data_IF_896654850664
#
_entry.id   IF_896654850664
#
_cell.length_a   1.000
_cell.length_b   1.000
_cell.length_c   1.000
_cell.angle_alpha   90.00
_cell.angle_beta   90.00
_cell.angle_gamma   90.00
#
_symmetry.space_group_name_H-M   'P 1'
#
loop_
_entity.id
_entity.type
_entity.pdbx_description
1 polymer ?
#
# COMPACT_ATOMS: atom_id res chain seq x y z
N UNK A 1 -5.16 -1.96 9.40
CA UNK A 1 -5.01 -1.59 7.95
C UNK A 1 -4.18 0.28 8.21
N UNK A 2 -3.29 -0.07 7.44
CA UNK A 2 -2.35 1.19 7.50
C UNK A 2 -2.85 2.15 6.64
N UNK A 3 -2.10 3.38 6.47
CA UNK A 3 -2.51 4.37 5.95
C UNK A 3 -4.25 4.51 5.44
N UNK A 4 -4.88 4.30 6.78
CA UNK A 4 -6.28 4.05 6.26
C UNK A 4 -6.88 5.66 6.61
N UNK A 5 -6.57 6.88 6.58
CA UNK A 5 -7.07 7.77 6.77
C UNK A 5 -7.33 8.78 4.90
N UNK A 6 -6.81 8.01 4.30
CA UNK A 6 -7.57 8.89 3.00
C UNK A 6 -7.32 7.10 1.85
N UNK A 7 -8.16 7.51 0.91
CA UNK A 7 -7.90 6.88 -1.13
C UNK A 7 -8.16 5.26 -0.38
N UNK A 8 -7.43 4.52 -1.11
CA UNK A 8 -7.50 3.33 -0.77
C UNK A 8 -7.76 2.82 0.55
N UNK A 9 -6.94 2.81 1.65
CA UNK A 9 -6.78 2.32 2.52
C UNK A 9 -8.23 3.01 3.37
N UNK A 10 -8.80 4.13 3.07
CA UNK A 10 -10.35 4.78 3.94
C UNK A 10 -11.00 3.90 3.27
N UNK A 11 -11.09 3.54 1.91
CA UNK A 11 -12.04 2.44 1.05
C UNK A 11 -12.41 1.49 1.88
N UNK A 12 -11.01 0.57 1.90
CA UNK A 12 -10.40 -0.75 2.25
C UNK A 12 -11.47 -0.68 3.57
N UNK A 13 -11.18 0.24 4.31
CA UNK A 13 -11.70 -0.80 5.63
C UNK A 13 -12.88 0.17 6.05
N UNK A 14 -13.78 1.20 4.79
CA UNK A 14 -14.91 1.03 4.65
C UNK A 14 -15.96 -0.11 4.36
N UNK A 15 -15.22 -0.85 3.37
CA UNK A 15 -15.97 -2.15 2.78
C UNK A 15 -15.77 -2.98 3.32
N UNK A 16 -14.61 -3.47 4.25
CA UNK A 16 -14.29 -5.02 5.01
C UNK A 16 -15.34 -4.60 6.49
N UNK A 17 -15.52 -3.34 6.55
CA UNK A 17 -16.38 -3.02 7.60
C UNK A 17 -17.30 -3.80 7.58
N UNK A 18 -17.76 -3.12 6.62
CA UNK A 18 -19.44 -3.64 5.77
C UNK A 18 -19.50 -5.03 5.28
N UNK A 19 -18.57 -5.83 5.25
CA UNK A 19 -18.58 -7.51 5.18
C UNK A 19 -18.25 -8.09 6.50
N UNK A 20 -18.74 -7.15 8.17
CA UNK A 20 -18.53 -7.67 9.04
C UNK A 20 -17.02 -8.16 9.77
N UNK A 21 -16.14 -7.23 9.13
CA UNK A 21 -14.63 -7.24 9.28
C UNK A 21 -14.46 -6.44 10.54
N UNK A 22 -13.91 -6.06 11.82
CA UNK A 22 -13.48 -5.10 12.89
C UNK A 22 -11.94 -4.99 12.25
N UNK A 23 -11.98 -3.21 12.35
CA UNK A 23 -10.87 -2.76 11.73
C UNK A 23 -9.86 -1.92 12.65
N UNK A 24 -8.72 -1.72 12.70
CA UNK A 24 -8.17 -0.74 13.54
C UNK A 24 -7.27 0.03 12.00
N UNK A 25 -7.66 1.28 12.23
CA UNK A 25 -7.65 1.88 11.10
C UNK A 25 -6.16 3.29 12.08
N UNK A 26 -5.21 2.82 10.86
CA UNK A 26 -3.58 3.52 11.26
C UNK A 26 -3.32 4.20 10.58
N UNK A 27 -2.67 5.43 11.21
CA UNK A 27 -2.06 6.43 10.39
C UNK A 27 -1.73 7.50 11.46
N UNK A 28 -0.86 8.32 10.54
CA UNK A 28 0.00 9.76 11.35
C UNK A 28 -1.21 10.75 11.94
N UNK A 29 -2.26 10.79 11.06
CA UNK A 29 -3.45 11.93 11.20
C UNK A 29 -4.71 11.61 11.82
N UNK A 30 -4.51 11.48 13.16
CA UNK A 30 -5.96 11.31 14.09
C UNK A 30 -7.28 12.10 13.85
N UNK A 31 -7.06 12.91 13.42
CA UNK A 31 -8.62 13.73 13.23
C UNK A 31 -8.87 13.24 11.86
N UNK A 32 -8.53 12.39 10.89
CA UNK A 32 -8.84 12.00 9.15
C UNK A 32 -9.26 10.67 9.89
N UNK A 33 -8.29 9.42 10.81
CA UNK A 33 -8.59 8.35 10.86
C UNK A 33 -10.10 8.57 11.92
N UNK A 34 -10.23 9.34 12.62
CA UNK A 34 -11.47 9.54 13.58
C UNK A 34 -12.71 10.02 12.89
N UNK A 35 -12.63 10.79 11.55
CA UNK A 35 -13.77 10.78 10.80
C UNK A 35 -14.20 9.34 9.94
N UNK A 36 -13.03 8.72 9.29
CA UNK A 36 -13.13 7.35 8.60
C UNK A 36 -13.53 5.93 9.68
N UNK A 37 -13.18 6.45 11.30
CA UNK A 37 -13.95 5.28 11.91
C UNK A 37 -15.47 6.12 11.80
N UNK A 38 -15.53 7.02 12.67
CA UNK A 38 -17.23 7.85 12.56
C UNK A 38 -18.09 7.05 11.19
N UNK A 39 -18.12 7.52 10.06
CA UNK A 39 -18.83 6.67 9.12
C UNK A 39 -18.83 5.29 9.16
N UNK A 40 -17.64 4.81 9.53
CA UNK A 40 -18.00 3.08 9.03
C UNK A 40 -18.90 2.46 10.52
N UNK A 41 -18.51 3.71 11.37
CA UNK A 41 -19.60 2.53 12.95
C UNK A 41 -20.84 3.03 12.92
N UNK A 42 -21.09 4.24 12.38
CA UNK A 42 -22.49 5.34 11.84
C UNK A 42 -23.16 4.27 11.00
N UNK A 43 -22.59 3.96 10.19
CA UNK A 43 -23.12 2.31 9.52
C UNK A 43 -23.37 1.42 9.76
N UNK A 44 -22.55 1.15 10.94
CA UNK A 44 -23.15 -0.49 11.69
C UNK A 44 -21.94 -1.04 11.63
N UNK A 45 -20.83 -0.79 11.40
CA UNK A 45 -19.70 -1.51 11.00
C UNK A 45 -18.99 -1.55 12.44
N UNK A 46 -17.55 -1.92 12.55
CA UNK A 46 -16.43 -1.84 13.61
C UNK A 46 -15.46 -1.18 13.40
N UNK A 47 -15.09 -0.38 14.00
CA UNK A 47 -13.96 0.21 13.58
C UNK A 47 -13.06 1.28 14.94
N UNK A 48 -12.12 1.69 15.03
CA UNK A 48 -10.57 2.00 16.00
C UNK A 48 -9.87 2.85 15.37
N UNK A 49 -9.63 4.18 15.92
CA UNK A 49 -8.63 4.81 15.20
C UNK A 49 -7.32 4.63 16.15
N UNK A 50 -6.22 4.32 15.36
CA UNK A 50 -4.78 4.42 16.15
C UNK A 50 -3.69 5.42 15.76
N UNK A 51 -3.18 6.06 16.22
CA UNK A 51 -2.39 6.90 15.65
C UNK A 51 -1.40 6.48 15.50
N UNK A 52 -0.58 6.26 14.68
CA UNK A 52 0.67 5.21 14.13
C UNK A 52 1.20 5.42 13.16
N UNK A 53 2.59 6.18 13.44
CA UNK A 53 3.84 6.64 12.53
C UNK A 53 4.45 4.93 12.08
N UNK A 54 4.51 4.35 11.48
CA UNK A 54 4.89 3.22 10.77
C UNK A 54 6.08 2.98 10.92
N UNK A 55 7.59 4.32 10.41
CA UNK A 55 8.61 4.10 10.50
C UNK A 55 8.86 4.14 11.80
N UNK A 56 8.15 4.07 12.73
CA UNK A 56 8.70 3.78 14.48
C UNK A 56 8.34 2.69 15.01
N UNK A 57 9.15 1.43 14.98
CA UNK A 57 8.74 0.42 15.71
C UNK A 57 7.94 0.21 16.61
N UNK A 58 8.42 1.20 18.08
CA UNK A 58 7.20 1.00 19.46
C UNK A 58 5.67 1.13 18.63
N UNK A 59 5.48 2.13 17.87
CA UNK A 59 4.04 2.32 17.17
C UNK A 59 3.03 1.02 16.54
N UNK A 60 4.20 0.77 15.75
CA UNK A 60 3.70 -0.36 14.84
C UNK A 60 3.10 -1.64 16.44
N UNK A 61 4.25 -1.56 17.39
CA UNK A 61 3.93 -2.72 18.62
C UNK A 61 2.62 -2.06 19.13
N UNK A 62 2.64 -1.46 19.62
CA UNK A 62 1.30 -0.39 19.84
C UNK A 62 0.02 -0.36 19.32
N UNK A 63 -0.03 0.14 18.07
CA UNK A 63 -1.29 -0.65 17.12
C UNK A 63 -1.67 -2.23 17.26
N UNK A 64 -0.17 -2.96 17.09
CA UNK A 64 -1.22 -4.01 17.23
C UNK A 64 -1.35 -5.14 18.67
N UNK A 65 -0.66 -4.26 19.96
CA UNK A 65 -1.44 -4.66 21.27
C UNK A 65 -2.89 -4.07 21.53
N UNK A 66 -3.15 -2.82 21.00
CA UNK A 66 -4.55 -2.63 20.47
C UNK A 66 -5.24 -3.15 19.49
N UNK A 67 -5.33 -3.51 18.73
CA UNK A 67 -5.48 -4.93 17.82
C UNK A 67 -5.72 -5.72 18.81
N UNK A 68 -5.37 -6.34 19.25
CA UNK A 68 -5.42 -7.74 20.47
C UNK A 68 -6.23 -7.36 22.05
N UNK A 69 -5.86 -6.51 22.21
CA UNK A 69 -6.79 -5.60 23.37
C UNK A 69 -8.06 -5.71 23.18
N UNK A 70 -8.71 -5.29 21.79
CA UNK A 70 -9.95 -4.57 21.54
C UNK A 70 -10.66 -5.42 21.07
N UNK A 71 -9.57 -6.62 20.09
CA UNK A 71 -10.64 -7.41 18.77
C UNK A 71 -10.06 -8.96 19.60
N UNK A 72 -9.18 -9.26 20.26
CA UNK A 72 -8.45 -10.71 20.75
C UNK A 72 -8.18 -11.37 19.86
N UNK A 73 -7.51 -11.09 18.65
CA UNK A 73 -7.04 -11.76 17.53
C UNK A 73 -6.64 -10.48 16.30
N UNK A 74 -5.81 -11.14 15.11
CA UNK A 74 -5.71 -10.48 14.11
C UNK A 74 -5.78 -11.35 12.92
N UNK A 75 -6.33 -10.96 11.98
CA UNK A 75 -6.67 -12.08 11.09
C UNK A 75 -5.82 -11.70 9.43
N UNK A 76 -6.37 -10.03 9.38
CA UNK A 76 -5.44 -9.64 8.29
C UNK A 76 -4.53 -8.88 8.68
N UNK A 77 -3.12 -8.00 8.69
CA UNK A 77 -2.77 -6.70 8.02
C UNK A 77 -2.66 -6.70 6.92
N UNK A 78 -3.29 -5.21 6.73
CA UNK A 78 -3.10 -4.43 4.79
C UNK A 78 -2.32 -3.46 5.19
N UNK A 79 -1.27 -3.36 4.23
CA UNK A 79 -0.09 -2.68 4.01
C UNK A 79 -0.42 -1.85 3.25
N UNK A 80 -0.61 -0.93 3.55
CA UNK A 80 -1.29 0.40 2.61
C UNK A 80 -0.83 1.49 2.32
N UNK A 81 -0.22 2.17 3.84
CA UNK A 81 0.65 3.54 4.33
C UNK A 81 2.00 3.84 2.86
N UNK A 82 2.25 4.68 2.39
CA UNK A 82 3.31 5.15 1.38
C UNK A 82 3.22 6.14 0.78
N UNK A 83 4.34 6.79 0.32
CA UNK A 83 4.39 8.29 0.25
C UNK A 83 5.60 7.86 -1.89
N UNK A 84 4.87 8.87 -2.40
CA UNK A 84 5.70 8.56 -3.96
C UNK A 84 6.89 9.97 -4.34
N UNK A 85 7.57 9.62 -5.33
CA UNK A 85 8.13 10.37 -5.65
C UNK A 85 7.89 11.17 -7.10
N UNK A 86 7.90 12.37 -8.03
CA UNK A 86 7.63 12.73 -9.12
C UNK A 86 8.81 13.42 -9.80
N UNK A 87 9.88 13.12 -9.80
CA UNK A 87 10.97 14.01 -10.24
C UNK A 87 12.04 12.96 -11.40
N UNK A 88 12.44 13.54 -12.44
CA UNK A 88 13.87 12.87 -13.03
C UNK A 88 14.90 13.22 -12.26
N UNK A 89 15.56 12.01 -12.15
CA UNK A 89 16.69 11.74 -10.88
C UNK A 89 18.27 12.98 -11.65
N UNK A 90 17.82 13.25 -12.41
CA UNK A 90 19.12 14.10 -13.05
C UNK A 90 18.64 16.04 -12.78
N UNK A 91 17.52 16.33 -12.36
CA UNK A 91 17.04 17.52 -11.75
C UNK A 91 16.71 17.56 -10.25
N UNK A 92 16.99 16.85 -9.41
CA UNK A 92 17.00 16.39 -8.07
C UNK A 92 18.33 17.65 -7.87
N UNK A 93 17.76 18.40 -6.39
CA UNK A 93 18.40 19.42 -5.92
C UNK A 93 18.86 19.16 -4.54
N UNK A 94 17.76 18.13 -4.22
CA UNK A 94 17.79 16.96 -2.79
C UNK A 94 17.53 15.59 -3.02
N UNK A 95 18.40 15.01 -2.47
CA UNK A 95 18.34 13.32 -2.92
C UNK A 95 17.40 12.70 -1.01
N UNK A 96 17.70 13.42 0.02
CA UNK A 96 17.36 13.47 1.44
C UNK A 96 16.08 12.86 1.52
N UNK A 97 14.97 12.88 0.70
CA UNK A 97 14.05 12.11 0.54
C UNK A 97 13.81 10.66 0.48
N UNK A 98 15.09 10.24 -0.54
CA UNK A 98 15.13 8.78 -1.25
C UNK A 98 14.89 7.88 0.62
N UNK A 99 15.39 8.26 1.46
CA UNK A 99 15.29 7.52 3.00
C UNK A 99 14.23 7.96 3.60
N UNK A 100 13.21 8.70 3.41
CA UNK A 100 11.71 8.70 3.59
C UNK A 100 10.83 7.69 2.87
N UNK A 101 11.07 7.76 1.54
CA UNK A 101 10.65 6.84 0.66
C UNK A 101 10.96 5.09 1.15
N UNK A 102 12.09 5.18 1.58
CA UNK A 102 12.54 3.47 1.90
C UNK A 102 12.19 3.38 3.36
N UNK A 103 12.36 4.37 4.64
CA UNK A 103 11.84 4.42 5.84
C UNK A 103 10.54 3.99 6.02
N UNK A 104 9.46 4.92 4.89
CA UNK A 104 8.06 4.48 4.59
C UNK A 104 7.31 3.29 3.96
N UNK A 105 8.07 3.64 2.35
CA UNK A 105 7.65 2.32 1.51
C UNK A 105 8.01 0.89 1.96
N UNK A 106 8.91 0.46 2.70
CA UNK A 106 9.77 -0.22 2.68
C UNK A 106 9.90 -0.71 4.17
N UNK A 107 10.55 -0.17 5.16
CA UNK A 107 10.84 -0.44 6.32
C UNK A 107 9.85 -0.23 7.02
N UNK A 108 9.01 0.54 7.26
CA UNK A 108 7.81 0.76 7.84
C UNK A 108 6.59 -0.17 7.89
N UNK A 109 6.92 -1.30 6.62
CA UNK A 109 6.09 -2.24 6.35
C UNK A 109 6.83 -3.35 7.16
N UNK A 110 8.47 -3.66 7.13
CA UNK A 110 8.49 -4.40 8.07
C UNK A 110 8.62 -4.33 9.26
N UNK A 111 8.51 -3.36 9.78
CA UNK A 111 7.87 -2.80 10.85
C UNK A 111 6.86 -3.46 11.61
N UNK A 112 6.00 -3.07 11.03
CA UNK A 112 4.46 -3.47 10.89
C UNK A 112 3.94 -5.30 10.71
N UNK A 113 4.67 -5.65 9.71
CA UNK A 113 4.69 -7.07 10.00
C UNK A 113 5.29 -7.80 10.61
N UNK A 114 6.75 -7.45 11.54
CA UNK A 114 7.42 -7.67 12.49
C UNK A 114 6.37 -7.63 13.75
N UNK A 115 5.94 -6.83 13.97
CA UNK A 115 5.11 -6.58 15.14
C UNK A 115 3.52 -7.43 15.37
N UNK A 116 3.33 -7.52 13.72
CA UNK A 116 2.19 -8.40 13.64
C UNK A 116 2.40 -10.13 13.38
N UNK A 117 3.37 -10.19 12.89
CA UNK A 117 3.57 -11.91 12.48
C UNK A 117 3.11 -13.05 13.59
N UNK A 118 3.59 -12.95 14.79
CA UNK A 118 2.95 -14.01 15.94
C UNK A 118 1.77 -13.99 15.93
N UNK A 119 0.68 -12.98 15.53
CA UNK A 119 -0.18 -13.01 15.68
C UNK A 119 -1.34 -13.63 14.90
N UNK A 120 -0.46 -12.85 13.72
CA UNK A 120 -1.20 -13.45 12.19
C UNK A 120 -0.44 -14.92 11.80
N UNK A 121 0.51 -16.03 12.50
CA UNK A 121 0.71 -17.15 12.12
C UNK A 121 -0.10 -18.10 12.91
N UNK A 122 -0.69 -17.22 14.83
CA UNK A 122 -1.78 -18.11 15.13
C UNK A 122 -3.49 -18.28 14.50
N UNK A 123 -3.91 -17.33 14.04
CA UNK A 123 -4.83 -16.98 13.80
C UNK A 123 -4.64 -17.75 12.07
N UNK A 124 -3.48 -17.88 11.40
CA UNK A 124 -3.67 -18.16 9.86
C UNK A 124 -3.83 -17.41 9.14
N UNK A 125 -3.68 -15.95 9.32
CA UNK A 125 -3.89 -14.78 9.03
C UNK A 125 -3.35 -14.32 7.44
N UNK A 126 -3.56 -13.51 6.74
CA UNK A 126 -3.40 -12.69 5.78
C UNK A 126 -2.50 -11.20 5.89
N UNK A 127 -1.31 -11.50 5.17
CA UNK A 127 -0.85 -10.20 4.91
C UNK A 127 -1.36 -9.57 3.27
N UNK A 128 -1.53 -8.48 3.66
CA UNK A 128 -2.32 -7.77 2.03
C UNK A 128 -1.44 -6.41 1.45
N UNK A 129 -0.88 -6.71 0.15
CA UNK A 129 0.18 -5.06 0.25
C UNK A 129 -0.84 -4.61 -0.85
N UNK A 130 -1.06 -3.48 -0.97
CA UNK A 130 -1.11 -2.41 -1.86
C UNK A 130 -0.25 -2.17 -2.57
N UNK A 131 0.38 -3.23 -3.73
CA UNK A 131 1.72 -2.23 -4.27
C UNK A 131 1.41 -1.75 -5.73
N UNK A 132 2.01 -2.07 -6.35
CA UNK A 132 2.31 -1.29 -7.99
C UNK A 132 3.24 -2.21 -9.42
N UNK A 133 2.28 -1.55 -10.07
CA UNK A 133 3.52 -1.79 -11.55
C UNK A 133 4.74 -1.50 -11.34
N UNK A 134 4.85 -0.63 -10.96
CA UNK A 134 6.48 -0.07 -10.14
C UNK A 134 7.15 -0.87 -9.37
N UNK A 135 6.47 -1.93 -9.02
CA UNK A 135 7.29 -2.85 -7.63
C UNK A 135 8.01 -3.70 -9.03
N UNK A 136 7.61 -3.93 -10.55
CA UNK A 136 7.76 -5.06 -11.06
C UNK A 136 8.85 -4.41 -11.92
N UNK A 137 8.91 -3.37 -12.50
CA UNK A 137 9.94 -2.47 -13.61
C UNK A 137 9.89 -0.87 -13.04
N UNK A 138 11.05 -0.24 -13.94
CA UNK A 138 11.17 1.13 -13.75
C UNK A 138 10.28 1.94 -14.28
N UNK A 139 9.56 3.01 -13.64
CA UNK A 139 9.16 3.76 -14.26
C UNK A 139 9.85 5.08 -14.69
N UNK A 140 10.04 6.02 -15.19
CA UNK A 140 10.14 7.37 -15.36
C UNK A 140 9.51 8.62 -14.21
N UNK A 141 10.75 9.23 -14.02
CA UNK A 141 10.40 10.26 -12.77
C UNK A 141 9.93 9.55 -11.04
N UNK A 142 10.35 8.19 -11.16
CA UNK A 142 9.98 7.31 -9.82
C UNK A 142 11.02 6.69 -9.33
N UNK A 143 12.51 7.15 -9.41
CA UNK A 143 13.58 6.45 -9.41
C UNK A 143 13.48 5.41 -8.01
N UNK A 144 13.44 6.51 -6.83
CA UNK A 144 13.11 6.10 -5.54
C UNK A 144 12.28 5.65 -5.19
N UNK A 145 10.74 6.14 -5.78
CA UNK A 145 9.79 5.33 -5.11
C UNK A 145 9.31 3.30 -5.88
N UNK A 146 9.89 3.61 -7.10
CA UNK A 146 10.08 1.86 -8.03
C UNK A 146 11.26 0.81 -6.74
N UNK A 147 12.47 1.70 -6.70
CA UNK A 147 13.45 1.20 -5.76
C UNK A 147 12.48 0.56 -4.44
N UNK A 148 12.09 1.80 -3.51
CA UNK A 148 11.38 0.87 -2.47
C UNK A 148 10.38 0.06 -2.71
N UNK A 149 9.39 0.07 -3.71
CA UNK A 149 8.85 -0.54 -4.09
C UNK A 149 8.88 -2.50 -4.31
N UNK A 150 10.26 -2.10 -5.00
CA UNK A 150 10.93 -3.36 -5.49
C UNK A 150 11.78 -3.98 -4.23
N UNK A 151 11.71 -3.49 -3.31
CA UNK A 151 12.31 -3.97 -1.79
C UNK A 151 11.11 -4.52 -1.20
N UNK A 152 10.48 -3.56 -1.26
CA UNK A 152 8.63 -4.77 -0.29
C UNK A 152 8.71 -5.98 -0.95
N UNK A 153 8.48 -5.83 -2.29
CA UNK A 153 8.01 -6.98 -2.72
C UNK A 153 9.31 -7.99 -2.97
N UNK A 154 10.49 -7.96 -3.00
CA UNK A 154 11.47 -9.16 -2.72
C UNK A 154 11.26 -9.57 -1.29
N UNK A 155 11.01 -8.78 -0.40
CA UNK A 155 10.67 -8.79 1.12
C UNK A 155 9.51 -9.75 1.54
N UNK A 156 8.22 -9.47 0.77
CA UNK A 156 6.83 -10.03 0.52
C UNK A 156 6.87 -11.68 0.04
N UNK A 157 7.99 -11.64 -1.38
CA UNK A 157 8.23 -12.44 -2.03
C UNK A 157 8.48 -14.05 -0.93
N UNK A 158 9.68 -13.29 -0.24
CA UNK A 158 10.87 -14.01 0.73
C UNK A 158 9.46 -14.90 1.57
N UNK A 159 9.27 -13.32 2.75
CA UNK A 159 8.06 -14.19 4.18
C UNK A 159 7.01 -15.01 3.26
N UNK A 160 7.05 -14.98 2.07
CA UNK A 160 5.68 -15.86 1.69
C UNK A 160 5.94 -17.70 1.02
N UNK A 161 7.47 -17.35 1.14
CA UNK A 161 8.27 -18.82 1.16
C UNK A 161 8.33 -18.94 2.28
N UNK A 162 8.61 -18.27 3.30
CA UNK A 162 8.82 -18.87 4.94
C UNK A 162 8.03 -19.69 5.65
N UNK A 163 6.89 -18.58 5.01
CA UNK A 163 5.86 -18.79 6.24
C UNK A 163 5.04 -19.40 5.21
N UNK A 164 5.17 -20.28 4.33
CA UNK A 164 3.56 -20.67 3.33
C UNK A 164 2.41 -21.17 4.50
N UNK A 165 2.66 -22.16 5.47
CA UNK A 165 1.89 -22.94 5.56
C UNK A 165 0.91 -22.37 6.76
N UNK A 166 1.47 -21.39 7.63
CA UNK A 166 1.02 -20.29 8.41
C UNK A 166 0.43 -19.19 8.41
N UNK A 167 0.71 -18.29 7.20
CA UNK A 167 0.14 -17.31 6.61
C UNK A 167 0.18 -17.20 5.03
N UNK A 168 -1.09 -16.31 4.83
CA UNK A 168 -0.80 -16.29 3.01
C UNK A 168 -0.63 -14.56 3.27
N UNK A 169 0.03 -14.45 1.88
CA UNK A 169 0.70 -13.03 1.64
C UNK A 169 -0.34 -12.57 0.42
N UNK A 170 -0.84 -11.40 0.30
CA UNK A 170 -1.24 -11.09 -1.26
C UNK A 170 -0.43 -9.70 -1.33
N UNK A 171 -0.03 -10.11 -2.54
CA UNK A 171 0.42 -8.66 -3.07
C UNK A 171 -0.87 -7.91 -4.19
N UNK A 172 -1.72 -7.16 -4.09
CA UNK A 172 -2.01 -6.44 -5.11
C UNK A 172 -1.40 -5.13 -5.62
N UNK A 173 -1.15 -5.51 -7.24
CA UNK A 173 -0.18 -4.73 -8.34
C UNK A 173 -1.19 -3.82 -8.88
N UNK A 174 -1.46 -2.45 -8.46
CA UNK A 174 -2.20 -1.70 -8.87
C UNK A 174 -1.28 -0.61 -9.99
N UNK A 175 -2.27 -0.21 -11.15
CA UNK A 175 -2.24 0.60 -11.73
C UNK A 175 -2.35 2.40 -10.86
N UNK A 176 -3.31 3.24 -11.70
CA UNK A 176 -3.52 4.24 -11.06
C UNK A 176 -4.56 4.50 -10.80
N UNK A 177 -4.90 4.43 -9.64
CA UNK A 177 -6.01 4.96 -9.02
C UNK A 177 -6.57 6.17 -8.75
N UNK A 178 -7.88 6.82 -9.31
CA UNK A 178 -8.46 8.07 -9.61
C UNK A 178 -9.13 8.62 -7.35
N UNK A 179 -8.73 9.33 -7.54
CA UNK A 179 -9.46 9.97 -5.88
C UNK A 179 -8.38 9.60 -5.09
N UNK A 180 -7.25 9.59 -5.46
CA UNK A 180 -5.98 8.92 -4.18
C UNK A 180 -5.20 10.77 -4.17
N UNK A 181 -4.86 11.00 -2.86
CA UNK A 181 -3.90 12.00 -2.80
C UNK A 181 -2.23 11.32 -2.49
N UNK A 182 -2.06 9.93 -3.48
CA UNK A 182 -0.58 9.36 -3.30
C UNK A 182 0.28 10.81 -4.23
N UNK A 183 -0.01 10.92 -4.99
CA UNK A 183 0.36 11.92 -6.43
C UNK A 183 0.16 13.34 -5.91
N UNK A 184 -0.70 14.12 -5.01
CA UNK A 184 -0.70 15.02 -4.52
C UNK A 184 -0.26 15.55 -3.23
N UNK A 185 0.52 14.49 -2.90
CA UNK A 185 1.79 14.49 -1.67
C UNK A 185 2.76 13.51 -1.82
N UNK A 186 3.44 13.83 -3.19
CA UNK A 186 4.30 13.31 -3.77
C UNK A 186 5.90 14.13 -3.63
N UNK A 187 7.17 13.96 -3.50
CA UNK A 187 8.24 14.36 -3.10
C UNK A 187 8.07 14.86 -4.71
N UNK A 188 8.86 16.15 -4.98
CA UNK A 188 9.07 16.70 -6.12
C UNK A 188 11.10 17.10 -6.42
N UNK A 189 11.31 17.41 -7.23
CA UNK A 189 12.56 17.60 -7.23
C UNK A 189 13.68 18.23 -6.33
N UNK A 190 13.24 19.08 -5.49
CA UNK A 190 13.08 19.75 -4.45
C UNK A 190 13.61 19.41 -3.10
N UNK A 191 13.16 17.68 -2.91
CA UNK A 191 12.62 17.17 -1.80
C UNK A 191 11.67 17.56 -1.18
N UNK A 192 10.61 18.25 -1.40
CA UNK A 192 9.52 18.87 -0.81
C UNK A 192 8.31 17.85 -1.44
N UNK A 193 7.54 17.91 -0.52
CA UNK A 193 5.86 17.37 -0.85
C UNK A 193 5.30 18.23 -1.79
N UNK A 194 5.00 18.03 -3.21
CA UNK A 194 4.18 18.98 -3.71
C UNK A 194 2.64 18.90 -3.68
N UNK A 195 2.28 19.83 -3.29
CA UNK A 195 0.72 20.30 -2.80
C UNK A 195 -0.68 19.94 -4.12
N UNK A 196 -0.26 19.81 -5.11
CA UNK A 196 -0.72 19.78 -6.45
C UNK A 196 -0.66 17.97 -6.76
N UNK A 197 -1.03 17.49 -7.63
CA UNK A 197 -0.78 16.90 -8.27
C UNK A 197 0.02 17.10 -9.86
N UNK A 198 0.69 16.51 -10.51
CA UNK A 198 1.35 17.36 -11.95
C UNK A 198 0.63 16.74 -12.56
N UNK A 199 -0.12 16.07 -12.88
CA UNK A 199 -0.90 15.95 -14.19
C UNK A 199 -2.52 15.68 -13.32
N UNK A 200 -3.56 16.50 -14.59
CA UNK A 200 -5.36 15.58 -14.33
C UNK A 200 -4.63 13.86 -14.71
N UNK A 201 -5.35 12.97 -14.40
CA UNK A 201 -5.77 11.42 -14.22
C UNK A 201 -5.35 11.00 -15.41
N UNK A 202 -4.96 10.57 -16.09
CA UNK A 202 -4.58 10.08 -17.41
C UNK A 202 -6.06 9.16 -17.73
N UNK A 203 -6.65 8.91 -19.22
CA UNK A 203 -7.37 8.55 -19.75
C UNK A 203 -7.51 7.17 -18.95
N UNK A 204 -6.66 5.74 -18.74
CA UNK A 204 -6.11 4.85 -17.95
C UNK A 204 -6.37 4.69 -16.48
N UNK A 205 -6.55 5.93 -15.79
CA UNK A 205 -6.79 5.82 -14.06
C UNK A 205 -8.13 5.35 -14.13
N UNK A 206 -7.94 4.19 -12.88
CA UNK A 206 -9.00 3.40 -12.26
C UNK A 206 -9.73 3.92 -11.52
N UNK A 207 -11.48 3.42 -11.42
CA UNK A 207 -11.88 3.95 -10.31
C UNK A 207 -11.14 3.92 -9.01
N UNK A 208 -11.60 3.91 -8.11
CA UNK A 208 -11.59 3.81 -6.65
C UNK A 208 -12.47 2.57 -6.33
N UNK A 209 -13.27 2.38 -5.98
CA UNK A 209 -14.03 1.87 -5.59
C UNK A 209 -13.97 0.37 -6.23
N UNK A 210 -13.87 0.20 -8.13
CA UNK A 210 -13.43 -0.82 -8.72
C UNK A 210 -12.37 -1.52 -8.22
N UNK A 211 -11.36 -0.63 -8.35
CA UNK A 211 -10.17 -1.02 -7.48
C UNK A 211 -10.50 -1.99 -6.24
N UNK A 212 -10.92 -1.28 -5.15
CA UNK A 212 -11.28 -1.94 -3.96
C UNK A 212 -11.75 -3.27 -4.20
N UNK A 213 -12.97 -2.89 -5.07
CA UNK A 213 -13.81 -4.33 -5.48
C UNK A 213 -13.00 -5.86 -5.87
N UNK A 214 -12.27 -5.06 -6.31
CA UNK A 214 -10.96 -6.69 -6.97
C UNK A 214 -10.25 -6.98 -5.58
N UNK A 215 -9.29 -5.72 -4.75
CA UNK A 215 -8.75 -6.60 -4.05
C UNK A 215 -9.38 -7.35 -2.75
N UNK A 216 -10.74 -6.75 -2.26
CA UNK A 216 -11.40 -7.60 -1.80
C UNK A 216 -12.31 -9.10 -2.45
N UNK A 217 -12.74 -9.00 -3.34
CA UNK A 217 -12.24 -10.45 -4.26
C UNK A 217 -11.15 -11.45 -4.09
N UNK A 218 -9.57 -10.42 -4.37
CA UNK A 218 -8.77 -11.46 -4.48
C UNK A 218 -8.18 -11.68 -2.93
N UNK A 219 -8.70 -11.47 -1.73
CA UNK A 219 -8.69 -11.42 -0.21
C UNK A 219 -9.36 -12.70 -0.17
N UNK A 220 -11.22 -12.70 -0.57
CA UNK A 220 -11.76 -13.85 -0.44
C UNK A 220 -11.87 -14.85 -1.26
N UNK A 221 -10.92 -15.18 -1.94
CA UNK A 221 -10.34 -16.10 -3.17
C UNK A 221 -8.99 -16.84 -2.18
N UNK A 222 -8.47 -16.00 -1.77
CA UNK A 222 -6.87 -16.28 -1.18
C UNK A 222 -5.57 -16.45 -2.44
N UNK A 223 -5.92 -15.22 -3.05
CA UNK A 223 -4.82 -15.24 -4.24
C UNK A 223 -3.67 -14.84 -3.99
N UNK A 224 -2.47 -15.18 -4.48
CA UNK A 224 -1.31 -14.85 -4.11
C UNK A 224 -0.94 -13.49 -4.63
N UNK A 225 -1.84 -13.10 -5.96
CA UNK A 225 -1.62 -11.54 -6.59
C UNK A 225 -2.75 -11.16 -7.15
N UNK A 226 -2.88 -10.11 -7.55
CA UNK A 226 -4.04 -9.62 -7.96
C UNK A 226 -3.41 -8.31 -8.59
N UNK A 227 -3.76 -8.24 -10.29
CA UNK A 227 -3.30 -7.50 -10.90
C UNK A 227 -4.42 -6.45 -11.44
N UNK A 228 -4.76 -4.85 -11.21
CA UNK A 228 -5.23 -4.18 -11.75
C UNK A 228 -4.69 -2.55 -12.22
N UNK A 229 -4.89 -2.45 -13.24
CA UNK A 229 -5.86 -3.58 -14.19
C UNK A 229 -5.39 -4.45 -14.59
N UNK A 230 -5.66 -5.96 -14.83
CA UNK A 230 -5.23 -7.05 -15.61
C UNK A 230 -4.12 -6.93 -16.33
N UNK A 231 -4.16 -6.49 -17.08
CA UNK A 231 -3.09 -6.01 -18.02
C UNK A 231 -1.48 -5.99 -17.52
N UNK A 232 -1.72 -5.34 -16.21
CA UNK A 232 0.13 -5.39 -15.38
C UNK A 232 0.58 -6.99 -15.55
N UNK A 233 -0.19 -7.61 -15.52
CA UNK A 233 0.07 -9.32 -15.71
C UNK A 233 1.28 -9.55 -16.22
N UNK A 234 1.17 -8.33 -17.28
CA UNK A 234 2.10 -8.92 -18.40
C UNK A 234 3.79 -7.92 -18.38
N UNK A 235 3.94 -7.42 -17.29
CA UNK A 235 5.30 -6.95 -17.03
C UNK A 235 6.10 -8.06 -16.76
N UNK A 236 5.71 -9.11 -15.99
CA UNK A 236 7.74 -9.82 -15.69
C UNK A 236 7.65 -10.21 -17.17
N UNK A 237 6.52 -10.82 -17.88
CA UNK A 237 6.91 -11.55 -19.52
C UNK A 237 7.70 -10.80 -20.11
N UNK A 238 6.75 -9.04 -20.84
CA UNK A 238 7.36 -8.51 -21.19
C UNK A 238 9.26 -7.70 -20.77
N UNK A 239 9.21 -7.89 -19.45
CA UNK A 239 10.41 -7.59 -18.84
C UNK A 239 11.31 -8.82 -19.33
N UNK A 240 11.30 -9.82 -18.75
CA UNK A 240 12.05 -11.04 -19.93
C UNK A 240 12.03 -11.05 -21.20
N UNK A 241 11.46 -10.98 -21.99
CA UNK A 241 11.47 -11.36 -23.23
C UNK A 241 11.59 -9.96 -24.24
N UNK A 242 11.05 -8.67 -23.58
CA UNK A 242 10.88 -7.53 -24.36
C UNK A 242 10.83 -6.44 -23.53
N UNK A 243 11.74 -6.17 -22.83
CA UNK A 243 12.35 -5.01 -22.12
C UNK A 243 12.45 -3.85 -22.48
N UNK A 244 12.78 -3.55 -24.01
CA UNK A 244 12.52 -2.47 -24.84
C UNK A 244 11.17 -1.77 -24.90
N UNK A 245 10.46 -2.85 -24.76
CA UNK A 245 8.50 -2.44 -25.31
C UNK A 245 8.04 -1.81 -24.01
N UNK A 246 8.34 -2.62 -22.86
CA UNK A 246 8.26 -1.65 -21.58
C UNK A 246 8.58 -0.16 -21.38
N UNK A 247 10.31 -0.40 -21.75
CA UNK A 247 10.43 0.96 -21.83
C UNK A 247 10.16 2.16 -22.32
N UNK A 248 10.06 1.61 -23.95
CA UNK A 248 9.49 2.99 -24.92
C UNK A 248 7.76 2.86 -24.52
N UNK A 249 6.90 2.32 -23.58
CA UNK A 249 5.78 1.90 -23.19
C UNK A 249 5.96 3.11 -22.06
N UNK A 250 6.54 2.91 -21.20
CA UNK A 250 6.65 3.90 -19.80
C UNK A 250 7.31 4.94 -20.17
N UNK A 251 7.79 5.41 -21.14
CA UNK A 251 8.25 6.56 -21.87
C UNK A 251 7.19 7.67 -22.24
N UNK A 252 6.04 6.65 -23.15
CA UNK A 252 5.12 7.86 -23.50
C UNK A 252 4.38 7.85 -22.68
N UNK A 253 4.24 7.43 -21.61
CA UNK A 253 3.00 7.50 -20.15
C UNK A 253 3.62 9.13 -19.43
N UNK A 254 4.89 9.51 -19.65
CA UNK A 254 5.20 11.01 -19.09
C UNK A 254 5.25 12.01 -19.95
#
# INVERSE_FOLDING_TARGET
>A
MTGASSGIGEELSKQLSLSGSKIVCAARRLPELERVCSIINDSGGNSIAVKTDITVLEQCIEMVNVAIKTYGKIDGLILNAGVSMWARFDKLTDISFFNDLMSVNYMGAVNCVHAALPHLKSSRGKIISCSTGQALMGFPRHSGYAASKHALHGFLSTLAIENKNEITVLEAILGWIKDTNLRGNAFGPDGKVQKKPPKQHSKESIDLDWCVSKILRAIKKDWRTTYIPLKLRLIPFFKAFWRWYLEFRADQVV
#
